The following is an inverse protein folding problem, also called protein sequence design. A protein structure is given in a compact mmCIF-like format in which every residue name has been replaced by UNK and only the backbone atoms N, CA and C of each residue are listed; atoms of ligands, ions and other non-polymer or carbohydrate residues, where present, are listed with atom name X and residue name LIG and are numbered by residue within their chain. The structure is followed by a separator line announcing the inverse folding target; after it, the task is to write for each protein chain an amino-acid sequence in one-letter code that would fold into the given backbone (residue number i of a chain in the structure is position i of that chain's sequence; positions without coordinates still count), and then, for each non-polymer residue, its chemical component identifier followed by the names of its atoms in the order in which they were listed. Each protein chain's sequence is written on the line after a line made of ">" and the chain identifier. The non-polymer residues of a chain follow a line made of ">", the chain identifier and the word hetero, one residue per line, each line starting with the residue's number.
data_IF_998737108379
#
_entry.id   IF_998737108379
#
_cell.length_a   1.000
_cell.length_b   1.000
_cell.length_c   1.000
_cell.angle_alpha   90.00
_cell.angle_beta   90.00
_cell.angle_gamma   90.00
#
_symmetry.space_group_name_H-M   'P 1'
#
loop_
_entity.id
_entity.type
_entity.pdbx_description
1 polymer ?
#
# COMPACT_ATOMS: atom_id res chain seq x y z
N UNK A 1 11.25 -8.24 21.55
CA UNK A 1 12.06 -7.80 20.11
C UNK A 1 12.50 -8.55 19.55
N UNK A 2 13.54 -9.29 19.97
CA UNK A 2 14.24 -10.20 19.03
C UNK A 2 13.53 -11.31 18.06
N UNK A 3 12.03 -11.67 18.33
CA UNK A 3 11.48 -12.71 17.72
C UNK A 3 10.27 -12.01 16.83
N UNK A 4 9.82 -10.66 16.94
CA UNK A 4 9.60 -10.03 15.61
C UNK A 4 9.81 -9.20 14.70
N UNK A 5 11.17 -9.02 14.94
CA UNK A 5 12.23 -8.84 13.71
C UNK A 5 12.49 -10.10 13.25
N UNK A 6 12.93 -11.38 12.89
CA UNK A 6 12.91 -12.63 13.14
C UNK A 6 11.74 -13.06 11.99
N UNK A 7 10.59 -13.10 12.44
CA UNK A 7 9.03 -13.34 11.62
C UNK A 7 8.88 -12.01 10.20
N UNK A 8 9.26 -11.05 10.97
CA UNK A 8 9.40 -9.74 9.54
C UNK A 8 10.36 -10.26 8.19
N UNK A 9 11.63 -10.77 8.84
CA UNK A 9 12.62 -10.99 7.49
C UNK A 9 12.38 -12.49 6.88
N UNK A 10 11.38 -13.21 7.53
CA UNK A 10 10.97 -14.73 6.72
C UNK A 10 10.01 -14.00 6.27
N UNK A 11 8.75 -13.22 6.34
CA UNK A 11 8.17 -13.39 5.48
C UNK A 11 8.67 -11.94 4.22
N UNK A 12 9.50 -11.38 4.66
CA UNK A 12 10.31 -11.07 3.33
C UNK A 12 11.08 -11.68 2.45
N UNK A 13 11.60 -12.86 2.88
CA UNK A 13 12.47 -13.55 2.17
C UNK A 13 11.70 -14.51 0.86
N UNK A 14 10.17 -14.94 1.86
CA UNK A 14 9.36 -15.82 0.78
C UNK A 14 8.43 -15.04 -0.02
N UNK A 15 8.37 -13.68 0.04
CA UNK A 15 7.27 -12.54 -1.10
C UNK A 15 9.07 -12.47 -2.25
N UNK A 16 10.23 -12.83 -1.53
CA UNK A 16 11.40 -12.21 -2.71
C UNK A 16 11.37 -13.59 -3.83
N UNK A 17 10.81 -14.61 -3.02
CA UNK A 17 11.29 -16.07 -4.02
C UNK A 17 10.12 -16.22 -5.04
N UNK A 18 9.01 -15.79 -4.73
CA UNK A 18 8.05 -15.55 -6.23
C UNK A 18 8.17 -15.31 -7.06
N UNK A 19 8.86 -13.98 -7.34
CA UNK A 19 9.03 -13.39 -8.50
C UNK A 19 9.83 -14.12 -9.68
N UNK A 20 10.85 -15.11 -8.73
CA UNK A 20 11.40 -15.88 -9.89
C UNK A 20 10.86 -16.75 -10.95
N UNK A 21 10.30 -17.04 -10.67
CA UNK A 21 9.05 -18.12 -10.73
C UNK A 21 7.91 -17.20 -11.93
N UNK A 22 7.87 -16.55 -11.97
CA UNK A 22 6.93 -15.46 -12.81
C UNK A 22 7.44 -15.31 -13.75
N UNK A 23 8.40 -14.92 -13.81
CA UNK A 23 9.08 -14.01 -15.16
C UNK A 23 9.33 -15.52 -16.64
N UNK A 24 9.35 -16.82 -16.25
CA UNK A 24 9.73 -17.73 -17.37
C UNK A 24 8.19 -18.03 -17.76
N UNK A 25 7.26 -17.72 -17.82
CA UNK A 25 6.49 -18.51 -18.57
C UNK A 25 5.25 -17.56 -19.52
N UNK A 26 6.10 -16.58 -19.92
CA UNK A 26 5.14 -15.23 -20.79
C UNK A 26 6.14 -15.12 -22.38
N UNK A 27 6.87 -16.30 -22.62
CA UNK A 27 7.43 -16.33 -23.66
C UNK A 27 6.54 -17.56 -25.07
N UNK A 28 5.44 -16.99 -24.98
CA UNK A 28 4.97 -18.23 -26.18
C UNK A 28 4.77 -17.20 -27.80
N UNK A 29 5.99 -17.57 -27.90
CA UNK A 29 5.93 -17.05 -29.79
C UNK A 29 4.50 -16.90 -30.23
N UNK A 30 3.78 -16.24 -30.49
CA UNK A 30 2.61 -15.75 -31.30
C UNK A 30 2.87 -15.39 -32.93
N UNK A 31 2.14 -15.66 -33.49
CA UNK A 31 2.41 -15.44 -34.96
C UNK A 31 2.68 -14.08 -35.25
N UNK A 32 3.30 -13.76 -36.00
CA UNK A 32 4.14 -12.43 -36.54
C UNK A 32 2.96 -11.80 -37.22
N UNK A 33 2.79 -10.67 -36.26
CA UNK A 33 1.88 -9.38 -36.77
C UNK A 33 0.96 -9.03 -35.47
N UNK A 34 1.11 -9.07 -34.51
CA UNK A 34 0.76 -8.29 -33.42
C UNK A 34 2.06 -7.77 -32.96
N UNK A 35 1.65 -5.93 -33.14
CA UNK A 35 2.67 -4.84 -32.72
C UNK A 35 2.75 -5.56 -31.11
N UNK A 36 3.53 -5.96 -30.15
CA UNK A 36 3.51 -5.95 -29.31
C UNK A 36 4.23 -4.66 -28.82
N UNK A 37 3.88 -3.49 -28.13
CA UNK A 37 4.12 -2.28 -27.74
C UNK A 37 5.06 -2.39 -26.58
N UNK A 38 5.78 -1.69 -26.98
CA UNK A 38 7.00 -2.02 -25.95
C UNK A 38 6.90 -1.89 -24.53
N UNK A 39 6.79 -2.60 -23.62
CA UNK A 39 6.28 -2.61 -22.93
C UNK A 39 5.55 -4.48 -22.50
N UNK A 40 6.00 -5.08 -22.72
CA UNK A 40 5.21 -6.19 -22.67
C UNK A 40 4.09 -7.29 -21.65
N UNK A 41 3.64 -6.31 -21.06
CA UNK A 41 2.98 -6.77 -19.81
C UNK A 41 0.91 -6.12 -20.19
N UNK A 42 0.57 -7.00 -21.29
CA UNK A 42 -0.87 -7.03 -21.31
C UNK A 42 -1.56 -8.27 -20.16
N UNK A 43 -1.64 -7.24 -19.26
CA UNK A 43 -2.14 -7.50 -18.30
C UNK A 43 -4.00 -7.33 -18.54
N UNK A 44 -4.73 -7.80 -18.96
CA UNK A 44 -5.82 -7.65 -19.25
C UNK A 44 -6.14 -5.90 -19.50
N UNK A 45 -7.78 -6.00 -20.12
CA UNK A 45 -7.91 -5.33 -20.74
C UNK A 45 -7.65 -3.34 -19.82
N UNK A 46 -6.55 -2.93 -20.44
CA UNK A 46 -6.12 -1.39 -19.24
C UNK A 46 -4.78 -1.47 -18.69
N UNK A 47 -4.13 -2.46 -18.63
CA UNK A 47 -2.80 -2.75 -18.53
C UNK A 47 -2.94 -2.09 -16.39
N UNK A 48 -1.71 -2.45 -15.82
CA UNK A 48 -1.38 -1.94 -14.76
C UNK A 48 -1.48 -0.11 -14.31
N UNK A 49 -1.00 0.77 -15.42
CA UNK A 49 -0.10 1.64 -15.20
C UNK A 49 -1.77 2.68 -15.27
N UNK A 50 -0.99 3.74 -14.76
CA UNK A 50 -2.29 4.97 -14.68
C UNK A 50 -2.65 5.56 -13.23
N UNK A 51 -3.37 6.56 -13.25
CA UNK A 51 -3.65 6.84 -11.68
C UNK A 51 -4.97 6.47 -11.10
N UNK A 52 -4.70 6.23 -9.82
CA UNK A 52 -6.07 6.10 -9.01
C UNK A 52 -6.45 6.78 -7.83
N UNK A 53 -7.57 6.79 -7.42
CA UNK A 53 -7.81 7.47 -6.21
C UNK A 53 -9.16 6.65 -5.50
N UNK A 54 -8.38 6.62 -4.03
CA UNK A 54 -9.30 5.94 -3.06
C UNK A 54 -9.59 6.22 -1.95
N UNK A 55 -10.65 6.13 -1.28
CA UNK A 55 -11.39 6.04 -0.04
C UNK A 55 -10.73 5.40 0.84
N UNK A 56 -10.27 5.55 1.61
CA UNK A 56 -9.33 4.28 2.94
C UNK A 56 -9.98 4.70 4.21
N UNK A 57 -10.44 3.68 5.03
CA UNK A 57 -10.67 3.69 6.20
C UNK A 57 -10.78 2.27 6.94
N UNK A 58 -11.05 2.32 8.22
CA UNK A 58 -10.92 1.24 8.95
C UNK A 58 -10.58 1.89 10.33
N UNK A 59 -9.86 0.83 11.21
CA UNK A 59 -9.15 0.36 12.47
C UNK A 59 -7.70 1.25 12.47
N UNK A 60 -7.74 2.10 13.64
CA UNK A 60 -6.11 2.37 14.35
C UNK A 60 -5.70 1.87 15.56
N UNK A 61 -4.43 1.24 15.47
CA UNK A 61 -4.61 0.65 16.73
C UNK A 61 -3.37 1.26 17.51
N UNK A 62 -3.38 2.49 18.81
CA UNK A 62 -2.92 2.97 19.31
C UNK A 62 -2.51 2.34 20.76
N UNK A 63 -0.93 2.56 21.16
CA UNK A 63 -0.58 2.28 22.38
C UNK A 63 -0.72 3.61 22.86
N UNK A 64 -1.70 3.70 24.05
CA UNK A 64 -1.69 3.95 25.15
C UNK A 64 -1.68 4.08 26.38
N UNK A 65 -0.98 3.53 27.30
CA UNK A 65 -0.97 3.54 28.49
C UNK A 65 -0.95 1.87 28.81
N UNK A 66 -0.84 1.28 27.85
CA UNK A 66 -1.47 0.32 27.80
C UNK A 66 -3.11 -0.32 27.66
N UNK A 67 -3.49 0.52 27.06
CA UNK A 67 -5.09 0.13 26.34
C UNK A 67 -4.58 0.23 25.55
N UNK A 68 -5.24 -0.91 24.22
CA UNK A 68 -5.67 -1.07 23.12
C UNK A 68 -6.69 0.00 22.77
N UNK A 69 -6.82 0.86 22.31
CA UNK A 69 -8.51 1.65 21.79
C UNK A 69 -8.17 1.71 20.39
N UNK A 70 -9.11 0.53 19.74
CA UNK A 70 -9.11 0.91 17.70
C UNK A 70 -10.21 1.84 17.59
N UNK A 71 -9.12 2.94 17.29
CA UNK A 71 -10.24 4.50 16.97
C UNK A 71 -10.12 4.02 15.54
N UNK A 72 -11.49 4.78 14.98
CA UNK A 72 -11.77 4.47 13.44
C UNK A 72 -10.60 5.58 12.62
N UNK A 73 -10.33 4.96 11.76
CA UNK A 73 -9.99 6.61 10.62
C UNK A 73 -10.90 6.63 9.46
N UNK A 74 -10.66 7.68 8.99
CA UNK A 74 -11.10 7.78 7.20
C UNK A 74 -9.62 8.45 6.87
N UNK A 75 -9.70 8.03 5.31
CA UNK A 75 -8.00 8.84 4.54
C UNK A 75 -8.59 9.14 2.67
N UNK A 76 -7.76 9.43 2.01
CA UNK A 76 -7.77 9.58 0.84
C UNK A 76 -6.84 9.11 0.37
N UNK A 77 -6.42 8.14 -0.76
CA UNK A 77 -4.75 7.99 -0.97
C UNK A 77 -5.42 8.31 -2.92
N UNK A 78 -4.47 9.41 -3.48
CA UNK A 78 -3.75 9.38 -4.40
C UNK A 78 -2.59 8.29 -5.01
N UNK A 79 -2.84 7.74 -6.13
CA UNK A 79 -1.48 6.50 -6.52
C UNK A 79 -1.40 6.95 -7.83
N UNK A 80 0.23 7.29 -8.34
CA UNK A 80 0.31 7.08 -9.71
C UNK A 80 1.04 5.49 -9.34
N UNK A 81 0.36 4.49 -10.93
CA UNK A 81 1.03 3.50 -10.91
C UNK A 81 1.66 3.38 -12.58
N UNK A 82 2.84 2.92 -11.74
CA UNK A 82 3.57 2.26 -13.25
C UNK A 82 3.22 0.92 -13.71
N UNK A 83 2.88 0.63 -15.19
CA UNK A 83 2.57 -0.62 -15.57
C UNK A 83 3.49 -1.58 -15.35
N UNK A 84 4.90 -1.57 -14.67
CA UNK A 84 5.61 -3.05 -14.22
C UNK A 84 5.35 -3.25 -13.03
N UNK A 85 6.03 -2.72 -12.32
CA UNK A 85 5.84 -3.12 -10.69
C UNK A 85 5.82 -2.27 -9.39
N UNK A 86 6.08 -1.15 -9.67
CA UNK A 86 5.80 0.25 -8.82
C UNK A 86 4.67 1.08 -8.63
N UNK A 87 4.73 1.67 -8.04
CA UNK A 87 3.28 2.81 -7.43
C UNK A 87 4.16 3.51 -6.64
N UNK A 88 3.69 5.09 -6.71
CA UNK A 88 3.80 6.18 -5.74
C UNK A 88 2.44 6.33 -5.13
N UNK A 89 2.50 6.50 -4.05
CA UNK A 89 1.42 6.94 -2.89
C UNK A 89 1.05 7.96 -2.54
N UNK A 90 0.48 8.92 -2.21
CA UNK A 90 0.08 10.30 -1.54
C UNK A 90 -1.24 9.94 -0.86
N UNK A 91 -0.94 9.75 0.68
CA UNK A 91 -2.01 9.33 1.62
C UNK A 91 -2.35 10.80 2.26
N UNK A 92 -3.79 11.18 2.87
CA UNK A 92 -3.95 12.08 3.90
C UNK A 92 -4.85 11.02 5.02
N UNK A 93 -4.78 10.95 6.18
CA UNK A 93 -5.94 10.65 6.63
C UNK A 93 -6.51 11.14 8.09
N UNK A 94 -7.30 11.37 8.96
CA UNK A 94 -8.00 11.74 10.10
C UNK A 94 -8.03 10.28 10.91
N UNK A 95 -7.67 10.79 12.10
CA UNK A 95 -8.07 9.45 13.30
C UNK A 95 -9.18 10.82 14.07
N UNK A 96 -10.17 10.84 14.87
CA UNK A 96 -10.76 11.61 15.31
C UNK A 96 -10.82 11.37 16.51
N UNK A 97 -10.65 10.23 17.47
CA UNK A 97 -9.74 10.11 18.64
C UNK A 97 -8.08 9.43 18.54
N UNK A 98 -7.40 10.23 19.20
CA UNK A 98 -6.89 11.29 19.50
C UNK A 98 -6.71 12.45 18.73
N UNK A 99 -7.42 12.65 17.78
CA UNK A 99 -7.21 13.69 16.33
C UNK A 99 -6.11 14.01 16.06
N UNK A 100 -6.06 13.11 15.28
CA UNK A 100 -4.54 13.08 14.73
C UNK A 100 -5.03 13.40 13.15
N UNK A 101 -4.30 14.04 12.25
CA UNK A 101 -4.21 14.17 11.30
C UNK A 101 -2.77 13.27 10.57
N UNK A 102 -2.44 12.84 9.27
CA UNK A 102 -1.27 12.01 8.47
C UNK A 102 -1.47 12.53 7.79
N UNK A 103 -0.53 12.39 6.74
CA UNK A 103 -0.04 13.11 5.84
C UNK A 103 1.05 12.13 5.48
N UNK A 104 1.19 11.32 3.99
CA UNK A 104 2.48 10.16 4.14
C UNK A 104 2.45 9.99 2.61
N UNK A 105 3.36 10.29 2.07
CA UNK A 105 3.88 10.12 0.29
C UNK A 105 5.50 8.83 0.46
N UNK A 106 5.32 8.08 -0.83
CA UNK A 106 6.37 6.94 -1.09
C UNK A 106 6.17 6.48 -1.75
N UNK A 107 6.60 5.05 -2.67
CA UNK A 107 6.86 4.08 -3.28
C UNK A 107 6.23 3.04 -2.83
N UNK A 108 5.68 2.34 -3.74
CA UNK A 108 5.35 0.64 -3.23
C UNK A 108 4.93 -0.36 -4.09
N UNK A 109 5.81 -1.21 -4.01
CA UNK A 109 5.80 -2.57 -5.49
C UNK A 109 4.77 -3.32 -5.07
N UNK A 110 4.16 -3.71 -6.13
CA UNK A 110 2.94 -4.41 -6.49
C UNK A 110 3.31 -5.82 -7.56
N UNK A 111 2.57 -6.66 -7.54
CA UNK A 111 2.82 -7.74 -8.34
C UNK A 111 1.87 -6.87 -9.68
N UNK A 112 2.18 -7.79 -10.65
CA UNK A 112 1.04 -8.06 -12.02
C UNK A 112 0.57 -8.48 -12.28
N UNK A 113 0.13 -10.01 -11.34
CA UNK A 113 -1.02 -10.11 -11.33
C UNK A 113 -2.69 -9.94 -11.56
N UNK A 114 -3.15 -10.34 -12.54
CA UNK A 114 -4.58 -9.66 -13.02
C UNK A 114 -5.92 -10.59 -12.18
N UNK A 115 -6.83 -10.49 -11.77
CA UNK A 115 -7.43 -8.79 -11.20
C UNK A 115 -6.67 -8.56 -9.66
N UNK A 116 -6.23 -9.19 -9.07
CA UNK A 116 -5.21 -9.06 -7.68
C UNK A 116 -4.00 -8.49 -7.67
N UNK A 117 -3.78 -7.21 -7.29
CA UNK A 117 -2.69 -7.06 -7.13
C UNK A 117 -1.93 -7.29 -5.93
N UNK A 118 -0.87 -7.53 -5.37
CA UNK A 118 -0.31 -7.72 -3.82
C UNK A 118 0.48 -6.40 -3.61
N UNK A 119 0.89 -5.96 -2.61
CA UNK A 119 1.65 -4.51 -3.17
C UNK A 119 2.66 -4.26 -1.62
N UNK A 120 3.95 -4.05 -1.39
CA UNK A 120 4.70 -3.70 -0.34
C UNK A 120 5.28 -2.59 -0.82
N UNK A 121 5.02 -1.65 0.71
CA UNK A 121 5.80 -0.49 0.68
C UNK A 121 6.58 0.50 1.53
N UNK A 122 7.11 1.64 1.35
CA UNK A 122 7.30 2.33 2.60
C UNK A 122 6.76 3.64 2.24
N UNK A 123 6.31 4.22 3.53
CA UNK A 123 5.80 5.88 3.00
C UNK A 123 6.45 6.83 3.92
N UNK A 124 7.06 8.29 3.77
CA UNK A 124 7.38 8.65 4.68
C UNK A 124 6.71 9.95 4.77
N UNK A 125 6.07 11.00 6.46
CA UNK A 125 5.50 11.20 6.58
C UNK A 125 5.32 12.41 7.76
N UNK A 126 4.13 13.28 7.95
CA UNK A 126 3.89 13.82 9.32
C UNK A 126 2.57 13.07 9.78
N UNK A 127 2.84 13.28 11.05
CA UNK A 127 1.47 12.76 12.10
C UNK A 127 1.23 14.44 12.62
N UNK A 128 0.08 15.20 12.63
CA UNK A 128 -0.48 16.24 12.82
C UNK A 128 -1.46 16.28 14.46
N UNK A 129 -1.00 16.38 15.82
CA UNK A 129 -1.50 15.75 16.56
C UNK A 129 -2.52 17.43 17.49
N UNK A 130 -3.84 17.36 17.32
CA UNK A 130 -4.35 18.86 17.33
C UNK A 130 -4.22 19.54 18.24
N UNK A 131 -3.35 19.19 19.63
CA UNK A 131 -2.57 19.84 20.48
C UNK A 131 -1.33 19.34 20.99
N UNK A 132 -0.49 19.14 19.82
CA UNK A 132 0.74 18.27 19.89
C UNK A 132 2.29 18.84 19.19
N UNK A 133 3.11 17.99 19.28
CA UNK A 133 4.34 18.65 18.24
C UNK A 133 3.59 17.61 16.61
N UNK A 134 4.20 18.26 15.53
CA UNK A 134 4.27 17.37 14.45
C UNK A 134 5.63 16.56 14.78
N UNK A 135 5.06 15.18 14.24
CA UNK A 135 6.18 14.24 14.41
C UNK A 135 6.36 13.98 13.02
N UNK A 136 7.10 13.30 12.67
CA UNK A 136 7.91 12.42 11.23
C UNK A 136 7.60 10.74 11.56
N UNK A 137 7.16 10.50 10.58
CA UNK A 137 6.71 9.15 10.60
C UNK A 137 7.24 8.42 9.39
N UNK A 138 7.72 7.46 9.44
CA UNK A 138 8.01 5.90 8.73
C UNK A 138 7.07 5.01 8.57
N UNK A 139 6.16 4.57 7.49
CA UNK A 139 5.33 4.31 7.29
C UNK A 139 5.55 2.77 6.16
N UNK A 140 6.01 1.63 6.88
CA UNK A 140 5.47 -0.09 6.04
C UNK A 140 4.13 0.21 5.92
N UNK A 141 3.77 -0.36 4.63
CA UNK A 141 2.52 -0.66 3.80
C UNK A 141 2.40 -2.00 3.40
N UNK A 142 1.57 -2.92 3.73
CA UNK A 142 1.12 -4.25 2.64
C UNK A 142 -0.24 -3.77 2.60
N UNK A 143 -0.46 -4.37 1.23
CA UNK A 143 -1.67 -4.37 0.53
C UNK A 143 -1.89 -5.56 -0.59
N UNK A 144 -3.35 -5.40 -0.42
CA UNK A 144 -3.84 -6.35 -1.44
C UNK A 144 -5.22 -5.24 -2.31
N UNK A 145 -4.96 -5.05 -3.53
CA UNK A 145 -6.38 -4.68 -3.98
C UNK A 145 -6.51 -5.53 -5.09
N UNK A 146 -8.11 -5.47 -5.59
CA UNK A 146 -8.71 -5.93 -6.35
C UNK A 146 -9.49 -4.99 -7.64
N UNK A 147 -8.89 -5.69 -9.15
CA UNK A 147 -9.08 -4.18 -9.65
C UNK A 147 -10.38 -4.99 -10.73
N UNK A 148 -11.16 -4.56 -11.48
CA UNK A 148 -12.12 -4.51 -12.12
C UNK A 148 -12.04 -4.13 -13.51
N UNK A 149 -12.34 -4.49 -14.47
CA UNK A 149 -12.12 -4.63 -16.10
C UNK A 149 -12.69 -3.25 -16.18
N UNK A 150 -13.73 -2.80 -15.08
CA UNK A 150 -14.56 -1.34 -15.25
C UNK A 150 -13.70 -0.44 -14.53
N UNK A 151 -12.58 -0.61 -14.46
CA UNK A 151 -11.25 0.33 -13.29
C UNK A 151 -12.18 0.54 -12.01
N UNK A 152 -12.93 0.08 -11.38
CA UNK A 152 -13.13 0.06 -9.68
C UNK A 152 -12.15 -0.83 -9.33
N UNK A 153 -12.10 0.01 -8.05
CA UNK A 153 -10.86 -0.67 -7.15
C UNK A 153 -11.51 -1.12 -5.96
N UNK A 154 -10.88 -2.44 -5.24
CA UNK A 154 -11.47 -2.64 -4.23
C UNK A 154 -10.08 -2.69 -3.26
N UNK A 155 -9.63 -2.52 -2.15
CA UNK A 155 -8.28 -3.02 -1.00
C UNK A 155 -8.50 -2.97 -0.12
N UNK A 156 -7.69 -4.00 0.92
CA UNK A 156 -7.68 -4.13 2.25
C UNK A 156 -5.92 -3.82 2.23
N UNK A 157 -5.49 -3.36 3.22
CA UNK A 157 -3.97 -3.02 3.67
C UNK A 157 -4.19 -2.29 5.06
N UNK A 158 -2.72 -2.65 5.21
CA UNK A 158 -2.03 -2.57 6.76
C UNK A 158 -0.80 -1.52 6.70
N UNK A 159 -0.95 -0.85 7.93
CA UNK A 159 0.59 0.25 7.70
C UNK A 159 1.04 0.26 9.58
N UNK A 160 2.11 0.34 9.00
CA UNK A 160 2.78 0.66 10.86
C UNK A 160 3.23 2.28 10.39
N UNK A 161 2.91 2.61 11.23
CA UNK A 161 2.92 4.01 11.26
C UNK A 161 4.26 4.52 12.66
N UNK A 162 5.36 4.46 12.35
CA UNK A 162 6.45 4.35 13.21
C UNK A 162 7.08 5.96 13.58
N UNK A 163 6.44 5.86 14.68
CA UNK A 163 6.82 7.65 15.32
C UNK A 163 8.26 7.52 15.11
N UNK A 164 9.60 8.57 14.95
CA UNK A 164 10.38 8.46 14.81
C UNK A 164 10.87 9.37 16.32
N UNK A 165 10.39 10.44 16.83
CA UNK A 165 10.39 10.76 17.69
C UNK A 165 9.78 10.58 19.26
N UNK A 166 9.23 9.64 19.38
CA UNK A 166 8.54 8.66 20.45
C UNK A 166 7.60 7.04 19.69
N UNK A 167 8.35 5.91 19.51
CA UNK A 167 8.14 5.15 19.15
C UNK A 167 6.93 4.55 19.78
N UNK A 168 6.25 4.67 21.07
CA UNK A 168 5.36 4.38 21.96
C UNK A 168 3.80 4.86 21.53
N UNK A 169 4.78 5.73 20.45
CA UNK A 169 3.47 6.43 19.75
C UNK A 169 3.02 6.17 18.37
N UNK A 170 3.25 4.87 17.87
CA UNK A 170 3.37 4.22 16.73
C UNK A 170 1.86 3.81 16.71
N UNK A 171 1.33 4.23 15.87
CA UNK A 171 0.02 3.92 14.90
C UNK A 171 0.17 2.24 14.07
N UNK A 172 -0.59 1.38 14.63
CA UNK A 172 -0.86 0.68 13.17
C UNK A 172 -2.31 0.58 13.03
N UNK A 173 -2.32 0.73 11.52
CA UNK A 173 -3.57 1.34 10.85
C UNK A 173 -3.99 -0.02 9.86
N UNK A 174 -5.63 -0.50 10.06
CA UNK A 174 -6.00 -1.21 9.07
C UNK A 174 -6.89 -1.45 8.41
N UNK A 175 -7.13 -1.49 7.24
CA UNK A 175 -8.21 -1.12 6.60
C UNK A 175 -8.46 -1.53 5.18
N UNK A 176 -9.54 -1.03 4.72
CA UNK A 176 -10.49 -1.25 2.99
C UNK A 176 -9.98 -0.09 2.49
N UNK A 177 -9.79 0.03 1.03
CA UNK A 177 -10.02 0.81 0.24
C UNK A 177 -11.03 0.84 -0.79
N UNK A 178 -11.46 1.91 -1.26
CA UNK A 178 -12.75 1.61 -2.63
C UNK A 178 -12.29 2.88 -3.24
N UNK A 179 -12.09 2.71 -4.26
CA UNK A 179 -12.00 3.87 -5.59
C UNK A 179 -12.03 3.36 -6.72
N UNK A 180 -11.56 4.42 -7.15
CA UNK A 180 -11.06 4.44 -9.05
C UNK A 180 -9.76 4.57 -9.46
N UNK A 181 -9.60 3.91 -11.07
CA UNK A 181 -8.52 3.88 -11.47
C UNK A 181 -8.79 4.65 -13.28
N UNK A 182 -7.86 5.77 -13.63
CA UNK A 182 -7.87 6.34 -14.80
C UNK A 182 -6.76 5.92 -15.71
#
# INVERSE_FOLDING_TARGET
>A
MRNAVRSLVVCLAVLGSGNALAQDRGRTDGPEGSEIGKGGYTSGPGGLGGFSLTLDGGGAITQKGGQFSPPLYAGLTASYWDADFYRIDLSGFYIPDPKIWGALIGPSFHTTTWPVAFSIGFQGGLHIFNQGPVNFILSPRIGMDWITQSHFQLGVFANWDINLADFDRSIIRVGLSIGWRF
#
